data_IF_151221324499
#
_entry.id   IF_151221324499
#
_cell.length_a   1.000
_cell.length_b   1.000
_cell.length_c   1.000
_cell.angle_alpha   90.00
_cell.angle_beta   90.00
_cell.angle_gamma   90.00
#
_symmetry.space_group_name_H-M   'P 1'
#
loop_
_entity.id
_entity.type
_entity.pdbx_description
1 polymer ?
#
# COMPACT_ATOMS: atom_id res chain seq x y z
N UNK A 1 -2.49 3.54 -5.60
CA UNK A 1 -3.08 4.29 -4.67
C UNK A 1 -4.17 4.85 -4.75
N UNK A 2 -5.20 4.77 -4.51
CA UNK A 2 -6.11 6.06 -3.92
C UNK A 2 -7.04 5.95 -3.17
N UNK A 3 -7.54 7.63 -3.57
CA UNK A 3 -8.83 8.17 -2.58
C UNK A 3 -9.72 8.35 -3.03
N UNK A 4 -10.93 6.92 -3.44
CA UNK A 4 -11.97 7.41 -4.45
C UNK A 4 -11.36 7.42 -6.16
N UNK A 5 -10.92 8.32 -6.88
CA UNK A 5 -10.31 8.71 -7.92
C UNK A 5 -8.85 9.74 -7.70
N UNK A 6 -9.04 9.72 -6.59
CA UNK A 6 -7.11 10.79 -6.08
C UNK A 6 -6.30 9.86 -5.99
N UNK A 7 -4.93 10.14 -6.76
CA UNK A 7 -3.96 9.37 -6.32
C UNK A 7 -3.57 9.70 -5.01
N UNK A 8 -3.04 8.42 -4.10
CA UNK A 8 -2.29 9.39 -2.59
C UNK A 8 -0.57 9.44 -2.74
N UNK A 9 -0.08 9.85 -2.92
CA UNK A 9 1.48 10.52 -2.76
C UNK A 9 1.58 10.14 -1.42
N UNK A 10 2.85 9.79 -0.93
CA UNK A 10 3.85 9.33 0.12
C UNK A 10 3.10 8.32 1.05
N UNK A 11 2.12 7.38 0.31
CA UNK A 11 1.88 6.31 1.16
C UNK A 11 2.79 5.42 1.88
N UNK A 12 2.80 4.82 3.13
CA UNK A 12 4.00 3.98 3.36
C UNK A 12 3.60 2.78 3.12
N UNK A 13 4.55 2.03 2.77
CA UNK A 13 4.07 0.03 2.25
C UNK A 13 5.26 -0.08 3.16
N UNK A 14 4.79 -1.43 3.80
CA UNK A 14 5.59 -2.06 4.56
C UNK A 14 5.44 -3.27 4.42
N UNK A 15 6.61 -4.49 4.55
CA UNK A 15 6.34 -5.69 4.39
C UNK A 15 6.06 -6.16 6.05
N UNK A 16 5.20 -6.88 6.31
CA UNK A 16 4.25 -7.54 7.67
C UNK A 16 5.67 -8.47 8.24
N UNK A 17 6.51 -7.68 9.01
CA UNK A 17 7.37 -8.53 9.80
C UNK A 17 8.86 -8.67 9.21
N UNK A 18 8.89 -7.71 8.32
CA UNK A 18 10.39 -7.34 7.41
C UNK A 18 10.55 -5.83 7.93
N UNK A 19 11.75 -5.56 7.68
CA UNK A 19 12.10 -3.83 7.72
C UNK A 19 11.90 -3.43 6.34
N UNK A 20 11.26 -3.99 5.29
CA UNK A 20 11.37 -3.38 4.05
C UNK A 20 10.22 -2.32 3.64
N UNK A 21 10.18 -1.07 3.98
CA UNK A 21 9.60 -0.32 3.72
C UNK A 21 9.84 0.45 2.27
N UNK A 22 8.65 0.67 1.82
CA UNK A 22 8.40 1.72 -0.18
C UNK A 22 7.73 2.59 0.06
N UNK A 23 7.80 3.56 -0.47
CA UNK A 23 6.53 4.39 -0.36
C UNK A 23 5.73 5.12 -2.06
N UNK A 24 4.63 5.46 -2.37
CA UNK A 24 4.26 6.06 -3.18
C UNK A 24 4.85 6.94 -3.59
N UNK A 25 5.05 7.25 -5.38
CA UNK A 25 5.16 7.98 -5.50
C UNK A 25 3.89 9.21 -6.19
N UNK A 26 4.44 10.10 -6.57
CA UNK A 26 3.36 11.57 -7.00
C UNK A 26 2.25 10.88 -7.66
N UNK A 27 1.81 10.05 -8.49
CA UNK A 27 1.09 9.66 -8.89
C UNK A 27 0.36 8.36 -8.28
N UNK A 28 0.49 8.38 -7.03
CA UNK A 28 0.23 7.02 -6.01
C UNK A 28 0.75 5.78 -6.83
N UNK A 29 1.69 5.80 -7.28
CA UNK A 29 2.24 4.21 -8.20
C UNK A 29 3.32 3.83 -6.76
N UNK A 30 3.43 2.39 -7.00
CA UNK A 30 4.66 1.97 -5.88
C UNK A 30 5.14 0.57 -6.47
N UNK A 31 6.51 0.58 -6.82
CA UNK A 31 6.90 -0.59 -7.02
C UNK A 31 8.31 -1.57 -5.91
N UNK A 32 7.67 -2.41 -5.48
CA UNK A 32 8.08 -3.29 -4.39
C UNK A 32 7.85 -5.13 -4.98
N UNK A 33 9.46 -5.06 -4.55
CA UNK A 33 9.83 -6.79 -4.79
C UNK A 33 9.26 -7.35 -3.70
N UNK A 34 7.97 -8.49 -3.96
CA UNK A 34 8.04 -9.33 -2.51
C UNK A 34 7.89 -10.83 -3.10
N UNK A 35 7.74 -11.52 -1.97
CA UNK A 35 7.75 -12.72 -1.70
C UNK A 35 6.17 -12.99 -2.10
N UNK A 36 5.67 -14.07 -2.74
CA UNK A 36 4.39 -15.01 -2.61
C UNK A 36 3.92 -15.16 -1.19
N UNK A 37 2.67 -14.23 -0.94
CA UNK A 37 2.36 -14.96 0.36
C UNK A 37 2.68 -13.82 1.35
N UNK A 38 3.52 -12.71 1.05
CA UNK A 38 3.65 -11.65 1.98
C UNK A 38 2.62 -11.03 2.26
N UNK A 39 2.62 -10.46 3.14
CA UNK A 39 1.28 -9.41 3.86
C UNK A 39 2.21 -7.84 3.76
N UNK A 40 1.40 -6.99 2.79
CA UNK A 40 1.72 -5.87 2.85
C UNK A 40 0.82 -4.75 3.34
N UNK A 41 1.32 -3.91 4.46
CA UNK A 41 0.59 -3.24 5.34
C UNK A 41 0.93 -1.89 4.74
N UNK A 42 -0.13 -0.98 4.10
CA UNK A 42 -0.22 0.15 3.80
C UNK A 42 -0.91 1.13 4.67
N UNK A 43 -0.14 2.50 5.20
CA UNK A 43 -0.38 3.48 6.42
C UNK A 43 -0.13 4.72 5.53
N UNK A 44 -0.76 5.42 5.58
CA UNK A 44 -1.19 6.62 5.71
C UNK A 44 -1.66 7.59 6.77
N UNK A 45 -0.92 8.83 6.82
CA UNK A 45 -2.02 10.02 7.77
C UNK A 45 -3.10 10.23 7.89
N UNK A 46 -4.02 9.83 8.77
CA UNK A 46 -5.14 9.98 8.62
C UNK A 46 -6.04 9.19 7.86
N UNK A 47 -5.56 7.88 7.90
CA UNK A 47 -6.34 6.84 6.54
C UNK A 47 -5.86 5.64 8.03
N UNK A 48 -6.94 4.57 8.00
CA UNK A 48 -6.81 3.19 8.35
C UNK A 48 -6.23 2.21 7.35
N UNK A 49 -5.07 1.85 8.11
CA UNK A 49 -4.09 0.82 8.10
C UNK A 49 -4.90 -0.42 6.99
N UNK A 50 -4.19 -0.30 5.65
CA UNK A 50 -4.73 -1.73 5.14
C UNK A 50 -3.76 -2.24 4.78
N UNK A 51 -4.15 -3.76 5.14
CA UNK A 51 -3.35 -5.40 5.01
C UNK A 51 -3.90 -6.03 3.70
N UNK A 52 -2.58 -6.86 3.28
CA UNK A 52 -3.14 -7.13 1.83
C UNK A 52 -1.92 -8.52 1.58
N UNK A 53 -2.40 -9.59 1.77
CA UNK A 53 -1.84 -11.03 1.29
C UNK A 53 -1.30 -11.17 -0.45
N UNK A 54 0.14 -10.69 -0.42
CA UNK A 54 0.24 -10.77 -2.14
C UNK A 54 0.33 -12.10 -2.51
N UNK A 55 -0.81 -12.83 -3.14
CA UNK A 55 -1.23 -14.28 -3.38
C UNK A 55 -0.29 -14.29 -4.59
N UNK A 56 0.14 -13.42 -5.91
CA UNK A 56 0.86 -14.18 -6.81
C UNK A 56 1.53 -12.61 -7.74
N UNK A 57 2.28 -13.05 -8.20
CA UNK A 57 2.82 -12.06 -8.99
C UNK A 57 2.22 -10.84 -9.94
N UNK A 58 1.29 -9.94 -8.77
CA UNK A 58 0.42 -9.16 -9.26
C UNK A 58 0.93 -7.89 -9.60
N UNK A 59 1.05 -7.64 -11.02
CA UNK A 59 1.54 -6.32 -11.87
C UNK A 59 0.95 -5.12 -11.65
N UNK A 60 -0.78 -5.24 -10.92
CA UNK A 60 -1.98 -4.21 -10.53
C UNK A 60 -2.71 -4.51 -9.51
N UNK A 61 -1.77 -3.71 -8.19
CA UNK A 61 -2.56 -3.91 -7.57
C UNK A 61 -3.33 -2.65 -7.17
N UNK A 62 -4.29 -2.41 -6.68
CA UNK A 62 -5.18 -0.84 -6.77
C UNK A 62 -5.56 -0.83 -5.80
N UNK A 63 -4.84 -0.42 -4.67
CA UNK A 63 -5.29 -0.33 -3.40
C UNK A 63 -6.33 0.90 -3.02
N UNK A 64 -7.32 0.78 -2.26
CA UNK A 64 -8.12 1.89 -2.32
C UNK A 64 -7.82 1.78 -0.99
N UNK A 65 -7.24 3.56 -0.43
CA UNK A 65 -7.30 4.00 1.26
C UNK A 65 -8.88 4.13 2.08
N UNK A 66 -8.86 3.98 3.20
CA UNK A 66 -10.06 4.44 4.13
C UNK A 66 -9.53 5.09 4.93
N UNK A 67 -10.38 6.57 4.24
CA UNK A 67 -10.33 7.65 5.48
C UNK A 67 -10.44 7.03 7.32
N UNK A 68 -9.62 7.42 8.41
CA UNK A 68 -9.66 7.34 9.41
C UNK A 68 -10.68 8.11 9.85
N UNK A 69 -12.17 8.43 9.82
CA UNK A 69 -12.65 9.06 10.50
C UNK A 69 -13.36 8.76 12.02
N UNK A 70 -12.81 9.10 12.60
CA UNK A 70 -13.20 8.79 14.14
C UNK A 70 -14.53 9.26 14.67
#
# INVERSE_FOLDING_TARGET
MVDGDMPLPNVTIRVKGTFDVSATDFDGKFNMAVQPGATLVFSYIGYLEQELVVASTASDLKVVMKPDVA
#
